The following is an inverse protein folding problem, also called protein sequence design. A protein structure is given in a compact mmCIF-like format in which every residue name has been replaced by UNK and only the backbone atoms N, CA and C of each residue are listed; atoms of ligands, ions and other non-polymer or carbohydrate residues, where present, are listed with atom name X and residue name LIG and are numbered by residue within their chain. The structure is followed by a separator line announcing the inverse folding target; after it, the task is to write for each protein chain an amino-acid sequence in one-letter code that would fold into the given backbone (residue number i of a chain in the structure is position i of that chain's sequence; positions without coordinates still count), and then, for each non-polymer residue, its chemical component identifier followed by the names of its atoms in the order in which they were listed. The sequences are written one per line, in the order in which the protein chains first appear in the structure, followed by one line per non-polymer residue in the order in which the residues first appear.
data_IF_236606576546
#
_entry.id   IF_236606576546
#
_cell.length_a   1.000
_cell.length_b   1.000
_cell.length_c   1.000
_cell.angle_alpha   90.00
_cell.angle_beta   90.00
_cell.angle_gamma   90.00
#
_symmetry.space_group_name_H-M   'P 1'
#
loop_
_entity.id
_entity.type
_entity.pdbx_description
1 polymer ?
#
# COMPACT_ATOMS: atom_id res chain seq x y z
N UNK A 1 -22.56 14.90 -9.10
CA UNK A 1 -22.87 15.78 -7.39
C UNK A 1 -21.78 16.50 -7.10
N UNK A 2 -21.92 17.40 -6.33
CA UNK A 2 -21.04 19.06 -6.35
C UNK A 2 -20.29 17.92 -5.39
N UNK A 3 -18.67 19.11 -5.71
CA UNK A 3 -17.30 19.41 -5.15
C UNK A 3 -18.12 20.06 -4.04
N UNK A 4 -17.99 19.98 -2.95
CA UNK A 4 -18.44 21.05 -1.73
C UNK A 4 -16.44 21.40 -1.44
N UNK A 5 -16.87 22.73 -1.63
CA UNK A 5 -15.78 23.58 -1.07
C UNK A 5 -15.94 23.50 0.17
N UNK A 6 -14.69 22.35 0.90
CA UNK A 6 -14.67 22.30 2.40
C UNK A 6 -13.75 23.72 2.47
N UNK A 7 -14.25 24.79 3.44
CA UNK A 7 -13.62 26.19 3.67
C UNK A 7 -11.91 25.78 4.29
N UNK A 8 -11.24 26.65 3.94
CA UNK A 8 -9.64 25.92 4.42
C UNK A 8 -10.07 25.26 5.68
N UNK A 9 -10.46 26.96 6.99
CA UNK A 9 -10.69 25.82 8.17
C UNK A 9 -11.32 24.26 8.09
N UNK A 10 -12.18 23.93 7.61
CA UNK A 10 -12.45 22.52 7.40
C UNK A 10 -11.35 21.51 7.19
N UNK A 11 -10.62 22.00 6.27
CA UNK A 11 -10.06 20.97 6.01
C UNK A 11 -8.30 21.16 7.00
N UNK A 12 -8.07 21.81 7.15
CA UNK A 12 -6.74 21.58 8.46
C UNK A 12 -7.45 21.17 9.74
N UNK A 13 -8.52 21.05 10.34
CA UNK A 13 -9.63 20.25 11.36
C UNK A 13 -9.89 18.96 11.19
N UNK A 14 -10.31 18.50 9.84
CA UNK A 14 -10.57 17.45 9.08
C UNK A 14 -8.72 16.65 8.71
N UNK A 15 -8.01 17.08 8.63
CA UNK A 15 -6.81 16.75 8.29
C UNK A 15 -6.40 16.34 9.72
N UNK A 16 -6.06 17.17 10.59
CA UNK A 16 -5.62 16.82 11.97
C UNK A 16 -6.37 15.43 12.26
N UNK A 17 -7.76 15.93 12.77
CA UNK A 17 -8.35 14.59 13.43
C UNK A 17 -7.93 13.51 12.36
N UNK A 18 -8.11 13.07 11.49
CA UNK A 18 -8.01 12.16 11.24
C UNK A 18 -6.25 11.91 10.84
N UNK A 19 -5.28 12.51 10.86
CA UNK A 19 -4.08 12.30 10.95
C UNK A 19 -3.53 11.59 12.83
N UNK A 20 -4.38 11.96 13.48
CA UNK A 20 -4.59 12.02 14.86
C UNK A 20 -4.84 10.12 15.17
N UNK A 21 -5.84 10.26 14.40
CA UNK A 21 -6.57 8.74 14.66
C UNK A 21 -5.59 7.34 14.03
N UNK A 22 -4.99 7.99 13.12
CA UNK A 22 -3.68 6.70 12.35
C UNK A 22 -2.82 6.73 13.13
N UNK A 23 -2.34 7.13 14.03
CA UNK A 23 -1.48 7.13 15.11
C UNK A 23 -0.36 8.21 14.76
N UNK A 24 -0.55 9.20 15.68
CA UNK A 24 0.01 10.77 14.67
C UNK A 24 1.80 9.86 14.38
N UNK A 25 2.58 11.07 12.84
CA UNK A 25 2.93 10.62 12.40
C UNK A 25 4.62 10.72 13.31
N UNK A 26 4.50 10.44 14.31
CA UNK A 26 6.02 11.14 15.25
C UNK A 26 6.64 9.71 14.56
N UNK A 27 7.54 9.85 13.99
CA UNK A 27 8.01 8.70 12.86
C UNK A 27 7.96 8.32 11.68
N UNK A 28 7.18 8.68 10.93
CA UNK A 28 6.96 8.22 9.32
C UNK A 28 8.41 9.03 9.12
N UNK A 29 9.01 7.96 8.09
CA UNK A 29 10.31 8.30 6.61
C UNK A 29 10.25 9.30 6.23
N UNK A 30 9.03 9.77 5.58
CA UNK A 30 8.48 11.20 4.67
C UNK A 30 8.23 12.15 6.29
N UNK A 31 7.57 12.05 7.00
CA UNK A 31 6.81 13.07 7.85
C UNK A 31 8.38 13.81 8.33
N UNK A 32 9.39 12.89 9.17
CA UNK A 32 10.65 12.78 9.64
C UNK A 32 11.73 13.60 9.02
N UNK A 33 11.45 13.21 7.46
CA UNK A 33 12.54 13.71 6.59
C UNK A 33 12.55 15.46 5.52
N UNK A 34 10.88 15.07 5.48
CA UNK A 34 10.40 16.30 4.36
C UNK A 34 9.26 16.88 5.17
N UNK A 35 8.76 16.85 6.11
CA UNK A 35 7.27 18.30 6.46
C UNK A 35 7.09 18.42 7.79
N UNK A 36 8.16 17.72 8.95
CA UNK A 36 7.82 18.50 10.33
C UNK A 36 6.30 18.57 10.63
N UNK A 37 6.04 19.21 11.65
CA UNK A 37 4.87 19.68 12.46
C UNK A 37 3.59 19.63 10.99
N UNK A 38 2.14 19.72 11.66
CA UNK A 38 0.96 19.61 10.83
C UNK A 38 0.98 20.94 10.53
N UNK A 39 1.63 22.10 11.48
CA UNK A 39 1.26 23.25 11.38
C UNK A 39 2.21 24.25 10.80
N UNK A 40 3.30 23.18 9.78
CA UNK A 40 4.12 23.23 8.69
C UNK A 40 3.99 23.69 7.20
N UNK A 41 2.69 22.94 7.30
CA UNK A 41 2.08 22.23 5.74
C UNK A 41 1.61 23.85 5.18
N UNK A 42 1.34 24.00 4.00
CA UNK A 42 0.75 25.28 3.28
C UNK A 42 -0.35 24.66 2.71
N UNK A 43 -1.45 25.22 2.89
CA UNK A 43 -2.67 24.97 1.96
C UNK A 43 -2.84 23.92 0.78
N UNK A 44 -1.85 24.21 -0.26
CA UNK A 44 -1.95 23.31 -0.90
C UNK A 44 -1.34 21.58 -0.61
N UNK A 45 -0.57 21.34 0.57
CA UNK A 45 0.21 20.07 0.85
C UNK A 45 -1.41 19.74 1.67
N UNK A 46 -1.82 20.56 2.88
CA UNK A 46 -3.05 20.40 3.60
C UNK A 46 -4.32 19.49 2.50
N UNK A 47 -4.48 19.64 0.90
CA UNK A 47 -5.34 19.72 0.32
C UNK A 47 -4.70 18.10 -0.34
N UNK A 48 -3.73 18.09 -0.57
CA UNK A 48 -3.02 17.11 -1.14
C UNK A 48 -3.04 15.52 -0.03
N UNK A 49 -3.33 16.07 0.89
CA UNK A 49 -3.42 15.22 2.21
C UNK A 49 -4.68 14.65 2.22
N UNK A 50 -5.50 15.60 2.21
CA UNK A 50 -7.27 15.65 2.22
C UNK A 50 -7.47 14.38 1.26
N UNK A 51 -6.50 14.96 -0.66
CA UNK A 51 -7.11 14.06 -1.07
C UNK A 51 -6.73 12.52 -1.22
N UNK A 52 -5.55 12.01 -0.70
CA UNK A 52 -5.45 11.20 -0.50
C UNK A 52 -5.82 10.39 0.89
N UNK A 53 -6.36 10.60 1.98
CA UNK A 53 -7.43 10.18 3.06
C UNK A 53 -8.41 9.88 1.78
N UNK A 54 -9.40 10.87 0.63
CA UNK A 54 -10.52 10.42 0.27
C UNK A 54 -10.23 9.43 -0.62
N UNK A 55 -9.30 9.18 -1.20
CA UNK A 55 -8.72 8.50 -1.98
C UNK A 55 -9.09 6.97 -1.60
N UNK A 56 -8.22 6.76 -0.55
CA UNK A 56 -7.99 5.76 0.22
C UNK A 56 -9.37 5.27 0.99
N UNK A 57 -10.09 5.86 1.71
CA UNK A 57 -11.11 5.62 2.44
C UNK A 57 -12.04 4.50 2.07
N UNK A 58 -12.18 4.30 0.96
CA UNK A 58 -12.76 2.89 0.37
C UNK A 58 -12.37 1.73 0.35
N UNK A 59 -10.95 1.48 0.86
CA UNK A 59 -9.55 0.61 0.59
C UNK A 59 -10.57 -0.46 1.09
N UNK A 60 -10.45 -1.82 0.91
CA UNK A 60 -10.97 -3.40 0.78
C UNK A 60 -10.01 -3.92 1.45
N UNK A 61 -9.20 -4.16 -0.37
CA UNK A 61 -7.48 -4.61 0.32
C UNK A 61 -6.62 -4.33 0.27
N UNK A 62 -5.42 -4.69 0.54
CA UNK A 62 -4.41 -3.56 0.47
C UNK A 62 -3.17 -5.02 0.03
N UNK A 63 -2.28 -4.17 -0.89
CA UNK A 63 -1.59 -5.88 -1.43
C UNK A 63 0.01 -5.01 -1.36
N UNK A 64 0.50 -5.36 -0.24
CA UNK A 64 2.30 -5.30 -0.65
C UNK A 64 3.32 -6.07 -1.22
N UNK A 65 3.73 -5.32 -1.89
CA UNK A 65 5.03 -5.89 -2.67
C UNK A 65 6.31 -5.39 -2.88
N UNK A 66 7.14 -5.79 -3.41
CA UNK A 66 8.43 -5.49 -3.61
C UNK A 66 8.45 -4.85 -5.44
N UNK A 67 9.75 -4.14 -5.57
CA UNK A 67 9.07 -3.15 -7.07
C UNK A 67 9.31 -4.71 -8.13
N UNK A 68 9.93 -3.92 -9.25
CA UNK A 68 9.39 -4.71 -10.44
C UNK A 68 10.91 -6.19 -10.06
N UNK A 69 10.55 -7.00 -10.58
CA UNK A 69 10.96 -8.55 -10.27
C UNK A 69 10.71 -8.68 -8.48
N UNK A 70 10.71 -7.81 -7.83
CA UNK A 70 10.10 -8.25 -6.14
C UNK A 70 8.42 -8.17 -6.00
N UNK A 71 7.82 -8.43 -7.04
CA UNK A 71 6.45 -9.27 -7.24
C UNK A 71 5.59 -7.86 -7.85
N UNK A 72 5.95 -6.86 -8.01
CA UNK A 72 4.93 -5.54 -9.17
C UNK A 72 4.19 -6.77 -10.07
N UNK A 73 4.60 -7.42 -10.96
CA UNK A 73 3.64 -7.97 -11.60
C UNK A 73 2.56 -8.90 -11.38
N UNK A 74 3.31 -9.60 -10.17
CA UNK A 74 1.99 -10.54 -9.33
C UNK A 74 1.37 -9.98 -8.55
N UNK A 75 1.84 -8.67 -8.08
CA UNK A 75 0.59 -7.98 -7.02
C UNK A 75 -0.34 -7.43 -8.30
N UNK A 76 -0.22 -6.85 -9.43
CA UNK A 76 -0.80 -6.26 -10.91
C UNK A 76 -1.97 -7.44 -11.57
N UNK A 77 -1.60 -8.58 -11.64
CA UNK A 77 -2.02 -9.70 -11.46
C UNK A 77 -2.85 -10.05 -10.52
N UNK A 78 -2.60 -10.16 -9.64
CA UNK A 78 -3.61 -10.73 -7.87
C UNK A 78 -4.85 -9.63 -8.21
N UNK A 79 -4.28 -8.02 -7.97
CA UNK A 79 -5.59 -7.27 -8.02
C UNK A 79 -6.31 -7.59 -9.56
N UNK A 80 -6.10 -7.79 -10.68
CA UNK A 80 -6.86 -7.95 -11.59
C UNK A 80 -7.26 -9.31 -11.54
N UNK A 81 -7.32 -10.07 -10.76
CA UNK A 81 -8.22 -11.73 -10.62
C UNK A 81 -8.74 -11.33 -9.31
N UNK A 82 -8.76 -10.84 -8.53
CA UNK A 82 -9.42 -10.06 -7.26
C UNK A 82 -10.84 -9.18 -7.71
N UNK A 83 -10.12 -8.64 -9.00
CA UNK A 83 -11.07 -7.87 -9.11
C UNK A 83 -12.32 -8.81 -10.11
N UNK A 84 -11.90 -9.62 -11.31
CA UNK A 84 -12.66 -10.52 -11.91
C UNK A 84 -13.13 -11.08 -10.66
N UNK A 85 -12.99 -12.07 -9.75
CA UNK A 85 -14.04 -12.60 -9.13
C UNK A 85 -15.23 -12.07 -8.28
N UNK A 86 -14.67 -10.66 -8.13
CA UNK A 86 -16.03 -9.70 -7.34
C UNK A 86 -16.87 -9.62 -8.52
N UNK A 87 -16.38 -9.61 -9.44
CA UNK A 87 -17.65 -8.85 -10.80
C UNK A 87 -17.32 -10.10 -12.40
N UNK A 88 -17.70 -11.01 -11.91
CA UNK A 88 -17.39 -11.58 -13.01
C UNK A 88 -18.06 -11.52 -14.54
N UNK A 89 -19.45 -10.57 -14.47
CA UNK A 89 -20.44 -10.50 -14.95
C UNK A 89 -20.02 -9.08 -15.72
N UNK A 90 -19.16 -8.36 -15.13
CA UNK A 90 -19.02 -6.80 -15.70
C UNK A 90 -18.07 -6.43 -16.60
N UNK A 91 -18.55 -5.44 -17.80
CA UNK A 91 -17.16 -4.92 -18.57
C UNK A 91 -17.24 -3.36 -17.89
N UNK A 92 -17.38 -3.14 -16.48
CA UNK A 92 -17.56 -1.79 -15.60
C UNK A 92 -16.06 -1.46 -15.77
N UNK A 93 -16.07 -0.14 -15.78
CA UNK A 93 -14.27 0.00 -15.43
C UNK A 93 -14.21 -0.13 -14.25
N UNK A 94 -12.60 -0.64 -13.23
CA UNK A 94 -12.28 -1.13 -12.55
C UNK A 94 -12.46 0.00 -11.25
N UNK A 95 -12.94 0.03 -10.19
CA UNK A 95 -12.49 1.00 -9.00
C UNK A 95 -11.65 0.05 -8.52
N UNK A 96 -10.66 1.39 -8.70
CA UNK A 96 -8.85 1.13 -8.15
C UNK A 96 -9.24 1.49 -6.80
N UNK A 97 -10.21 1.57 -6.06
CA UNK A 97 -10.21 2.29 -4.79
C UNK A 97 -10.33 1.41 -4.42
N UNK A 98 -11.18 0.26 -4.37
CA UNK A 98 -10.93 -1.22 -3.74
C UNK A 98 -10.07 -1.47 -3.36
N UNK A 99 -9.00 -1.03 -3.76
CA UNK A 99 -7.82 -2.09 -3.84
C UNK A 99 -6.66 -1.35 -3.78
N UNK A 100 -5.72 -1.09 -2.79
CA UNK A 100 -4.54 -0.45 -2.67
C UNK A 100 -3.19 -1.08 -3.15
N UNK A 101 -2.28 -0.81 -4.09
CA UNK A 101 -0.80 -0.64 -4.27
C UNK A 101 -0.19 0.41 -4.55
N UNK A 102 0.23 0.61 -3.50
CA UNK A 102 1.73 2.01 -3.33
C UNK A 102 0.89 3.29 -4.08
N UNK A 103 1.54 4.28 -4.22
CA UNK A 103 1.60 5.34 -4.90
C UNK A 103 0.67 5.10 -6.03
N UNK A 104 0.64 3.90 -6.62
CA UNK A 104 -0.13 3.44 -7.70
C UNK A 104 -1.74 3.96 -7.41
N UNK A 105 -2.54 3.49 -6.06
CA UNK A 105 -3.59 3.82 -6.03
C UNK A 105 -4.19 5.57 -5.99
N UNK A 106 -2.63 6.32 -5.48
CA UNK A 106 -2.88 7.92 -5.80
C UNK A 106 -2.59 8.26 -7.06
N UNK A 107 -2.59 7.45 -8.08
CA UNK A 107 -2.30 7.88 -9.60
C UNK A 107 -3.21 9.05 -9.57
N UNK A 108 -4.85 9.34 -9.12
CA UNK A 108 -4.81 10.90 -9.54
C UNK A 108 -4.94 11.76 -8.23
N UNK A 109 -4.33 11.45 -7.16
CA UNK A 109 -3.50 12.44 -6.50
C UNK A 109 -2.62 13.47 -7.41
N UNK A 110 -2.71 14.80 -7.53
CA UNK A 110 -1.97 16.00 -8.23
C UNK A 110 -0.62 16.10 -7.98
N UNK A 111 -0.26 15.02 -6.98
CA UNK A 111 0.79 15.09 -6.20
C UNK A 111 1.98 14.14 -6.32
N UNK A 112 0.94 13.14 -7.32
CA UNK A 112 1.32 11.68 -7.64
C UNK A 112 2.44 12.14 -9.05
N UNK A 113 3.89 12.01 -9.04
CA UNK A 113 4.68 12.27 -10.25
C UNK A 113 4.59 10.67 -10.88
N UNK A 114 5.06 10.95 -12.26
CA UNK A 114 5.29 9.78 -12.91
C UNK A 114 6.21 9.62 -13.84
N UNK A 115 7.77 9.13 -13.45
CA UNK A 115 8.79 9.06 -14.01
C UNK A 115 9.11 7.87 -15.17
N UNK A 116 9.55 8.39 -16.20
CA UNK A 116 10.12 7.32 -16.98
C UNK A 116 11.14 7.02 -16.76
N UNK A 117 11.49 5.68 -16.39
CA UNK A 117 12.80 5.32 -15.98
C UNK A 117 13.64 4.94 -16.97
N UNK A 118 14.61 5.79 -17.72
CA UNK A 118 15.39 5.24 -18.68
C UNK A 118 15.77 3.83 -19.47
N UNK A 119 15.99 3.00 -18.29
CA UNK A 119 16.58 2.06 -18.61
C UNK A 119 15.85 0.75 -18.63
N UNK A 120 14.51 1.26 -18.16
CA UNK A 120 13.46 -0.09 -18.26
C UNK A 120 12.42 0.16 -18.97
N UNK A 121 11.34 -0.53 -19.38
CA UNK A 121 9.68 0.56 -19.76
C UNK A 121 9.02 0.24 -18.48
N UNK A 122 9.31 1.21 -17.93
CA UNK A 122 8.47 1.37 -16.03
C UNK A 122 8.36 2.38 -15.68
N UNK A 123 7.28 2.67 -15.61
CA UNK A 123 7.16 3.98 -14.83
C UNK A 123 7.21 4.05 -13.39
N UNK A 124 7.56 4.92 -13.10
CA UNK A 124 8.21 4.94 -11.36
C UNK A 124 7.07 6.15 -10.98
N UNK A 125 5.92 5.11 -10.24
CA UNK A 125 5.08 6.17 -9.35
C UNK A 125 5.32 6.58 -8.46
N UNK A 126 5.76 7.87 -7.36
CA UNK A 126 5.69 8.43 -6.53
C UNK A 126 4.50 9.26 -6.13
N UNK A 127 4.27 9.06 -4.86
CA UNK A 127 3.37 10.53 -4.14
C UNK A 127 4.11 10.38 -2.58
N UNK A 128 4.02 11.83 -2.50
CA UNK A 128 4.76 12.35 -1.09
C UNK A 128 3.86 12.16 0.22
N UNK A 129 2.20 11.91 -0.30
CA UNK A 129 1.86 11.40 1.03
C UNK A 129 1.12 9.89 1.02
N UNK A 130 1.83 8.93 0.24
CA UNK A 130 1.63 7.47 0.44
C UNK A 130 1.71 7.04 1.35
N UNK A 131 2.85 7.27 2.44
CA UNK A 131 1.86 7.00 4.09
C UNK A 131 0.52 7.25 4.70
N UNK A 132 0.65 8.42 4.56
CA UNK A 132 -1.01 9.16 4.84
C UNK A 132 -1.67 7.93 4.33
N UNK A 133 -2.03 7.92 2.74
CA UNK A 133 -2.84 6.96 1.93
C UNK A 133 -2.99 5.81 2.34
N UNK A 134 -1.43 4.74 2.56
CA UNK A 134 -1.70 3.58 2.91
C UNK A 134 -1.64 3.43 4.33
N UNK A 135 -1.88 4.16 5.42
CA UNK A 135 -2.16 4.24 6.85
C UNK A 135 -3.45 4.36 6.85
N UNK A 136 -4.09 4.92 6.22
CA UNK A 136 -5.32 5.50 6.12
C UNK A 136 -6.03 4.15 5.21
N UNK A 137 -5.63 3.28 4.78
CA UNK A 137 -5.98 2.56 3.57
C UNK A 137 -5.63 1.22 4.44
N UNK A 138 -5.06 1.13 5.52
CA UNK A 138 -4.72 -0.20 6.51
C UNK A 138 -6.19 0.25 7.68
N UNK A 139 -6.65 1.38 8.33
CA UNK A 139 -7.52 1.47 8.87
C UNK A 139 -9.23 0.74 8.44
N UNK A 140 -9.24 0.92 7.13
CA UNK A 140 -10.12 0.76 6.51
C UNK A 140 -10.68 -1.02 5.59
N UNK A 141 -9.26 -1.00 5.41
CA UNK A 141 -9.61 -2.73 4.49
C UNK A 141 -9.17 -3.63 5.89
N UNK A 142 -10.42 -4.72 5.07
CA UNK A 142 -10.68 -6.35 5.39
C UNK A 142 -9.84 -7.21 4.89
N UNK A 143 -8.62 -6.64 3.98
CA UNK A 143 -8.03 -7.98 3.68
C UNK A 143 -6.38 -7.07 3.71
N UNK A 144 -5.51 -7.76 3.91
CA UNK A 144 -4.03 -7.21 3.75
C UNK A 144 -2.93 -8.58 3.20
N UNK A 145 -2.45 -8.44 2.06
CA UNK A 145 -1.67 -9.56 1.35
C UNK A 145 0.13 -9.23 1.04
N UNK A 146 0.89 -9.62 2.07
CA UNK A 146 2.47 -9.57 1.49
C UNK A 146 2.93 -10.55 0.68
N UNK A 147 3.22 -10.22 -0.62
CA UNK A 147 3.88 -10.60 -1.36
C UNK A 147 5.87 -10.83 -0.65
N UNK A 148 6.12 -11.57 -0.25
CA UNK A 148 7.65 -11.32 0.53
C UNK A 148 8.73 -12.13 0.02
N UNK A 149 9.00 -11.47 -1.26
CA UNK A 149 10.09 -11.71 -1.96
C UNK A 149 11.56 -11.38 -1.26
N UNK A 150 12.56 -11.56 -1.42
CA UNK A 150 14.51 -11.02 -1.30
C UNK A 150 14.11 -9.79 -1.32
N UNK A 151 13.36 -8.77 -2.59
CA UNK A 151 13.60 -7.19 -3.10
C UNK A 151 12.20 -6.95 -1.45
N UNK A 152 11.69 -7.88 -1.73
CA UNK A 152 10.29 -6.84 -0.26
C UNK A 152 11.36 -6.83 0.95
N UNK A 153 12.02 -8.06 1.50
CA UNK A 153 13.14 -7.68 2.65
C UNK A 153 14.31 -6.92 2.76
N UNK A 154 14.41 -6.43 1.31
CA UNK A 154 15.42 -5.51 1.10
C UNK A 154 14.87 -3.86 1.02
N UNK A 155 13.87 -3.62 1.34
CA UNK A 155 13.07 -2.64 1.29
C UNK A 155 12.46 -2.19 2.37
N UNK A 156 12.86 -0.56 3.34
CA UNK A 156 12.05 -0.21 4.16
C UNK A 156 11.12 0.01 4.05
N UNK A 157 10.76 0.74 2.81
CA UNK A 157 9.32 0.73 2.58
C UNK A 157 8.21 0.06 3.18
N UNK A 158 8.68 -1.39 2.45
CA UNK A 158 7.74 -2.51 2.28
C UNK A 158 7.76 -2.68 4.34
N UNK A 159 9.00 -2.78 4.80
CA UNK A 159 9.50 -2.92 6.00
C UNK A 159 8.17 -2.77 6.81
N UNK A 160 8.31 -0.99 6.59
CA UNK A 160 7.30 -0.01 7.23
C UNK A 160 5.96 -0.06 6.88
N UNK A 161 5.51 -1.03 5.99
CA UNK A 161 4.07 -1.18 5.76
C UNK A 161 3.66 -2.59 6.57
N UNK A 162 4.46 -3.62 6.84
CA UNK A 162 3.99 -4.41 7.95
C UNK A 162 4.29 -3.64 9.36
N UNK A 163 4.90 -2.93 9.79
CA UNK A 163 5.26 -2.40 10.95
C UNK A 163 3.79 -1.24 10.80
N UNK A 164 3.21 -0.59 9.60
CA UNK A 164 1.67 -0.19 9.96
C UNK A 164 0.99 -0.87 10.22
N UNK A 165 1.21 -2.18 9.76
CA UNK A 165 -0.44 -3.03 9.77
C UNK A 165 -0.12 -3.71 11.44
N UNK A 166 1.05 -3.99 11.78
CA UNK A 166 1.55 -4.30 13.46
C UNK A 166 0.75 -3.46 14.38
N UNK A 167 0.92 -2.23 14.33
CA UNK A 167 0.42 -0.90 15.31
C UNK A 167 -0.90 -0.64 14.62
N UNK A 168 -1.81 -1.23 14.04
CA UNK A 168 -2.74 -0.52 13.48
C UNK A 168 -3.79 -0.73 14.37
N UNK A 169 -4.62 0.10 14.65
CA UNK A 169 -6.18 -0.06 15.42
C UNK A 169 -7.38 -0.84 15.25
N UNK A 170 -7.21 -0.96 13.79
CA UNK A 170 -8.14 -1.90 12.64
C UNK A 170 -7.84 -3.56 13.15
N UNK A 171 -8.72 -3.53 14.06
CA UNK A 171 -8.10 -5.20 14.46
C UNK A 171 -9.30 -6.28 13.47
N UNK A 172 -10.14 -6.17 12.83
CA UNK A 172 -10.72 -6.77 11.65
C UNK A 172 -10.22 -6.75 10.76
N UNK A 173 -8.99 -6.41 10.23
CA UNK A 173 -8.18 -6.41 9.15
C UNK A 173 -7.39 -8.19 8.70
N UNK A 174 -7.92 -8.89 7.96
CA UNK A 174 -7.08 -10.03 8.24
C UNK A 174 -5.82 -10.19 6.82
N UNK A 175 -4.48 -10.73 7.56
CA UNK A 175 -3.59 -11.14 6.56
C UNK A 175 -2.76 -12.11 6.25
N UNK A 176 -2.75 -12.03 5.39
CA UNK A 176 -1.65 -12.94 4.68
C UNK A 176 -0.37 -13.01 4.05
N UNK A 177 0.49 -13.70 4.33
CA UNK A 177 2.17 -13.82 3.66
C UNK A 177 2.21 -14.97 2.86
N UNK A 178 2.57 -14.35 2.20
CA UNK A 178 3.41 -15.60 0.51
C UNK A 178 4.49 -15.07 0.59
N UNK A 179 5.33 -15.92 1.02
CA UNK A 179 6.68 -16.23 1.15
C UNK A 179 7.30 -16.53 -0.14
N UNK A 180 8.13 -16.23 -0.60
CA UNK A 180 8.93 -16.86 -1.79
C UNK A 180 10.08 -17.30 -1.83
N UNK A 181 10.07 -18.64 -2.41
CA UNK A 181 11.27 -19.39 -2.56
C UNK A 181 12.84 -19.06 -1.83
N UNK A 182 13.11 -18.08 -2.29
CA UNK A 182 14.64 -17.35 -2.06
C UNK A 182 14.82 -16.47 -0.61
N UNK A 183 13.67 -16.51 -0.19
CA UNK A 183 13.81 -15.97 0.81
C UNK A 183 14.13 -16.43 2.24
N UNK A 184 15.40 -15.33 2.84
CA UNK A 184 15.93 -16.31 3.75
C UNK A 184 14.85 -15.99 5.10
N UNK A 185 14.07 -17.42 5.38
CA UNK A 185 13.52 -17.49 6.86
C UNK A 185 13.95 -17.67 8.02
N UNK A 186 15.44 -17.29 8.29
CA UNK A 186 16.05 -16.96 9.54
C UNK A 186 16.49 -15.94 9.89
N UNK A 187 15.99 -14.78 8.93
CA UNK A 187 16.09 -13.24 9.02
C UNK A 187 15.32 -12.97 10.61
N UNK A 188 16.04 -12.10 11.19
CA UNK A 188 14.91 -10.98 12.10
C UNK A 188 13.57 -10.69 11.88
N UNK A 189 13.17 -10.55 10.37
CA UNK A 189 12.02 -9.89 9.55
C UNK A 189 11.34 -10.65 9.85
N UNK A 190 11.52 -11.81 9.28
CA UNK A 190 10.88 -13.02 9.41
C UNK A 190 10.68 -13.69 10.49
N UNK A 191 11.63 -13.51 11.17
CA UNK A 191 10.91 -13.91 12.65
C UNK A 191 9.65 -13.24 12.92
N UNK A 192 9.64 -11.88 13.04
CA UNK A 192 8.69 -10.95 13.43
C UNK A 192 7.96 -10.86 12.53
N UNK A 193 7.75 -11.39 11.61
CA UNK A 193 6.76 -11.66 10.45
C UNK A 193 5.80 -12.96 11.29
N UNK A 194 6.26 -13.87 11.00
CA UNK A 194 6.24 -15.61 11.87
C UNK A 194 5.42 -15.33 12.83
N UNK A 195 6.28 -14.53 14.08
CA UNK A 195 5.64 -13.95 15.38
C UNK A 195 3.90 -13.55 15.39
N UNK A 196 4.05 -12.16 14.68
CA UNK A 196 2.94 -11.60 13.92
C UNK A 196 1.87 -12.56 13.49
N UNK A 197 2.20 -13.55 12.48
CA UNK A 197 1.29 -14.16 12.15
C UNK A 197 0.90 -15.07 13.11
N UNK A 198 1.48 -15.86 13.87
CA UNK A 198 0.61 -16.97 15.15
C UNK A 198 -0.05 -16.02 16.16
N UNK A 199 0.13 -15.09 16.38
CA UNK A 199 -0.51 -13.74 17.24
C UNK A 199 -2.08 -13.74 16.85
N UNK A 200 -1.63 -12.82 15.32
CA UNK A 200 -2.80 -12.52 14.51
C UNK A 200 -3.28 -13.72 13.97
N UNK A 201 -3.19 -14.69 13.65
CA UNK A 201 -3.65 -16.22 13.01
C UNK A 201 -3.81 -15.49 11.73
N UNK A 202 -2.28 -14.76 11.44
CA UNK A 202 -2.57 -14.35 9.69
C UNK A 202 -2.40 -15.60 9.58
N UNK A 203 -2.27 -15.81 7.79
CA UNK A 203 -2.11 -17.13 6.56
C UNK A 203 -0.93 -17.15 6.10
N UNK A 204 -0.09 -17.99 6.31
CA UNK A 204 0.97 -17.83 5.68
C UNK A 204 0.87 -19.02 4.96
N UNK A 205 1.66 -18.81 3.34
CA UNK A 205 1.93 -19.70 2.72
C UNK A 205 3.43 -19.44 1.99
N UNK A 206 3.58 -20.84 1.97
CA UNK A 206 4.68 -20.91 0.40
C UNK A 206 4.86 -20.98 -0.83
N UNK A 207 5.14 -19.23 -1.52
CA UNK A 207 5.36 -19.97 -2.84
C UNK A 207 6.61 -20.42 -3.15
N UNK A 208 6.24 -21.49 -4.26
CA UNK A 208 7.27 -22.01 -5.24
C UNK A 208 7.37 -21.41 -6.32
N UNK A 209 8.52 -20.36 -7.08
CA UNK A 209 8.17 -20.39 -8.41
C UNK A 209 8.16 -21.69 -9.20
N UNK A 210 7.38 -21.24 -10.08
CA UNK A 210 7.78 -22.80 -11.40
C UNK A 210 9.20 -22.63 -11.74
N UNK A 211 9.94 -24.23 -12.08
CA UNK A 211 11.35 -23.75 -12.67
C UNK A 211 11.17 -23.32 -13.66
N UNK A 212 12.30 -22.48 -14.35
CA UNK A 212 12.45 -21.51 -15.48
C UNK A 212 12.65 -22.20 -16.68
N UNK A 213 12.18 -23.65 -16.24
CA UNK A 213 11.22 -24.26 -18.01
C UNK A 213 10.34 -24.37 -18.62
N UNK A 214 9.31 -23.13 -17.75
CA UNK A 214 7.91 -23.06 -18.17
C UNK A 214 8.27 -21.95 -19.31
N UNK A 215 8.78 -20.92 -18.98
CA UNK A 215 8.32 -19.81 -19.58
C UNK A 215 8.55 -19.97 -21.52
N UNK A 216 9.43 -20.48 -21.46
CA UNK A 216 9.53 -20.87 -23.11
C UNK A 216 8.42 -22.02 -23.74
N UNK A 217 7.74 -22.35 -22.87
CA UNK A 217 6.06 -23.31 -23.63
C UNK A 217 4.46 -22.97 -23.38
N UNK A 218 5.07 -21.20 -23.40
CA UNK A 218 3.72 -20.73 -23.69
C UNK A 218 3.63 -20.07 -25.01
N UNK A 219 3.14 -20.88 -25.60
CA UNK A 219 2.85 -20.64 -27.35
C UNK A 219 1.20 -19.89 -27.18
#
# INVERSE_FOLDING_TARGET
SSVTNIDSKNIEEHVADRLSDLGRPDGGWFFEKSLGTLKNLNLEQLAGIHDALKLTDGVKNIVSFGAREGGFELAMQFRHDLYRSQHPDENSPHDAATHYLDAISLQSNKFTKLEKLQHVDVFKMQNPFWDVGYKNGIAHAKKMAFFITPEWLGSDFCKQEFQWLSETKNKDIKSAFVIFKDVDLKSKDMTSIFNFADIHKSRVMMASTPPESGLNNVK
#
